data_IF_334843255204
#
_entry.id   IF_334843255204
#
_cell.length_a   1.000
_cell.length_b   1.000
_cell.length_c   1.000
_cell.angle_alpha   90.00
_cell.angle_beta   90.00
_cell.angle_gamma   90.00
#
_symmetry.space_group_name_H-M   'P 1'
#
loop_
_entity.id
_entity.type
_entity.pdbx_description
1 polymer ?
#
# COMPACT_ATOMS: atom_id res chain seq x y z
N UNK A 1 2.72 -1.51 6.86
CA UNK A 1 2.80 -3.38 6.48
C UNK A 1 1.34 -3.94 6.45
N UNK A 2 0.88 -4.02 7.92
CA UNK A 2 -0.82 -4.37 7.41
C UNK A 2 -1.83 -4.09 6.79
N UNK A 3 -1.91 -3.11 6.37
CA UNK A 3 -2.83 -2.45 5.37
C UNK A 3 -2.80 -3.10 3.84
N UNK A 4 -1.16 -3.31 3.66
CA UNK A 4 -0.98 -4.30 2.16
C UNK A 4 -1.38 -5.67 2.63
N UNK A 5 -1.10 -6.11 3.37
CA UNK A 5 -1.27 -7.93 3.64
C UNK A 5 -2.92 -7.75 3.79
N UNK A 6 -4.04 -6.68 4.18
CA UNK A 6 -5.19 -6.77 4.34
C UNK A 6 -5.51 -6.88 2.77
N UNK A 7 -5.29 -6.14 2.04
CA UNK A 7 -5.66 -5.53 0.79
C UNK A 7 -5.51 -7.10 -0.03
N UNK A 8 -3.87 -7.49 0.20
CA UNK A 8 -3.59 -8.74 -0.38
C UNK A 8 -4.75 -10.06 -0.30
N UNK A 9 -4.88 -10.02 1.49
CA UNK A 9 -6.37 -11.11 1.92
C UNK A 9 -7.19 -10.57 1.16
N UNK A 10 -7.69 -9.67 0.57
CA UNK A 10 -8.92 -9.44 0.04
C UNK A 10 -8.98 -9.98 -1.17
N UNK A 11 -7.64 -10.22 -1.97
CA UNK A 11 -7.60 -10.53 -3.75
C UNK A 11 -6.94 -9.68 -3.61
N UNK A 12 -6.54 -8.50 -3.65
CA UNK A 12 -5.59 -7.02 -4.34
C UNK A 12 -3.76 -8.16 -4.71
N UNK A 13 -3.68 -7.42 -5.60
CA UNK A 13 -2.71 -7.91 -6.23
C UNK A 13 -1.30 -6.78 -5.91
N UNK A 14 -0.21 -6.88 -5.07
CA UNK A 14 0.63 -6.01 -4.90
C UNK A 14 1.19 -5.46 -6.47
N UNK A 15 1.34 -4.46 -6.41
CA UNK A 15 2.27 -3.83 -7.37
C UNK A 15 3.44 -3.42 -7.13
N UNK A 16 3.32 -2.63 -5.71
CA UNK A 16 4.57 -2.33 -5.24
C UNK A 16 4.42 -2.50 -3.94
N UNK A 17 5.86 -3.21 -3.68
CA UNK A 17 6.12 -3.42 -1.80
C UNK A 17 5.70 -2.22 -1.13
N UNK A 18 5.54 -2.52 0.17
CA UNK A 18 6.14 -1.03 0.73
C UNK A 18 7.35 -0.79 1.35
N UNK A 19 7.53 0.84 0.75
CA UNK A 19 8.73 1.36 0.39
C UNK A 19 8.51 2.54 1.22
N UNK A 20 9.46 2.82 2.35
CA UNK A 20 9.46 3.72 3.35
C UNK A 20 10.45 4.98 2.56
N UNK A 21 9.94 5.82 2.25
CA UNK A 21 10.17 7.31 2.17
C UNK A 21 11.61 7.82 2.42
N UNK A 22 12.34 8.67 1.96
CA UNK A 22 13.37 9.63 2.85
C UNK A 22 13.22 10.46 4.12
N UNK A 23 11.98 11.10 3.48
CA UNK A 23 10.91 11.86 4.43
C UNK A 23 9.95 10.76 5.69
N UNK A 24 10.51 9.97 5.64
CA UNK A 24 9.32 8.70 6.85
C UNK A 24 8.22 8.75 6.65
N UNK A 25 7.50 8.53 5.49
CA UNK A 25 6.26 7.92 5.06
C UNK A 25 6.52 6.77 4.33
N UNK A 26 5.94 6.03 4.50
CA UNK A 26 5.45 4.26 3.96
C UNK A 26 4.53 4.52 3.13
N UNK A 27 5.20 3.96 1.71
CA UNK A 27 4.19 3.82 0.45
C UNK A 27 3.96 2.41 0.11
N UNK A 28 2.90 1.90 0.19
CA UNK A 28 2.86 1.11 -0.67
C UNK A 28 1.37 1.18 -2.05
N UNK A 29 1.88 0.47 -3.05
CA UNK A 29 0.41 0.27 -4.17
C UNK A 29 0.00 -1.01 -4.28
N UNK A 30 -1.53 -1.37 -4.38
CA UNK A 30 -2.42 -2.78 -4.66
C UNK A 30 -3.29 -2.44 -5.82
N UNK A 31 -3.20 -3.18 -6.48
CA UNK A 31 -4.64 -3.13 -7.47
C UNK A 31 -5.99 -4.66 -6.99
N UNK A 32 -6.28 -3.80 -6.68
CA UNK A 32 -7.71 -4.91 -6.49
C UNK A 32 -8.27 -5.52 -7.22
N UNK A 33 -9.03 -6.62 -7.16
CA UNK A 33 -9.64 -7.47 -8.59
C UNK A 33 -10.29 -7.02 -9.45
N UNK A 34 -11.20 -5.76 -9.25
CA UNK A 34 -12.00 -4.82 -9.86
C UNK A 34 -11.42 -4.14 -10.96
N UNK A 35 -10.09 -3.82 -10.61
CA UNK A 35 -8.84 -3.16 -11.49
C UNK A 35 -8.73 -2.25 -11.30
N UNK A 36 -9.29 -1.47 -9.41
CA UNK A 36 -8.59 -0.44 -8.60
C UNK A 36 -7.52 -0.35 -8.50
N UNK A 37 -6.74 1.28 -9.18
CA UNK A 37 -5.28 0.91 -7.98
C UNK A 37 -5.75 1.75 -6.89
N UNK A 38 -5.13 1.31 -5.64
CA UNK A 38 -5.22 1.65 -4.29
C UNK A 38 -3.98 1.93 -3.99
N UNK A 39 -3.80 3.09 -3.47
CA UNK A 39 -2.45 3.81 -2.72
C UNK A 39 -2.52 3.65 -1.59
N UNK A 40 -1.42 2.97 -0.69
CA UNK A 40 -1.44 3.04 1.09
C UNK A 40 -0.32 3.74 1.23
N UNK A 41 -0.35 4.91 1.86
CA UNK A 41 0.63 5.44 2.94
C UNK A 41 0.17 5.61 3.93
N UNK A 42 1.08 5.62 4.60
CA UNK A 42 1.93 6.11 6.42
C UNK A 42 0.70 7.80 6.52
N UNK A 43 0.53 7.98 7.47
CA UNK A 43 0.41 9.40 7.91
C UNK A 43 1.98 9.82 7.70
N UNK A 44 2.42 11.11 7.84
CA UNK A 44 3.29 11.97 8.37
C UNK A 44 3.27 12.42 9.62
N UNK A 45 3.62 12.01 10.43
CA UNK A 45 4.10 13.03 11.63
C UNK A 45 5.18 14.28 11.66
N UNK A 46 4.10 15.31 11.60
CA UNK A 46 5.03 16.48 11.51
C UNK A 46 5.65 16.58 12.81
#
# INVERSE_FOLDING_TARGET
>A
AAACKKAVEAGASVLSAPITKPWGQTVAYVRCPDGTLVELCTELKG
#
